data_IF_553615685842
#
_entry.id   IF_553615685842
#
_cell.length_a   1.000
_cell.length_b   1.000
_cell.length_c   1.000
_cell.angle_alpha   90.00
_cell.angle_beta   90.00
_cell.angle_gamma   90.00
#
_symmetry.space_group_name_H-M   'P 1'
#
loop_
_entity.id
_entity.type
_entity.pdbx_description
1 polymer ?
#
# COMPACT_ATOMS: atom_id res chain seq x y z
N UNK A 1 28.42 18.58 -1.02
CA UNK A 1 28.02 17.67 0.29
C UNK A 1 28.73 17.54 1.02
N UNK A 2 28.47 16.95 2.58
CA UNK A 2 28.98 16.46 3.38
C UNK A 2 29.81 15.14 2.96
N UNK A 3 30.98 14.88 3.41
CA UNK A 3 31.59 13.98 2.56
C UNK A 3 31.54 12.49 3.00
N UNK A 4 30.23 12.29 3.42
CA UNK A 4 30.22 11.19 3.74
C UNK A 4 28.34 10.68 3.61
N UNK A 5 28.00 11.05 3.51
CA UNK A 5 26.45 11.10 2.63
C UNK A 5 25.99 10.60 2.05
N UNK A 6 25.27 9.44 2.14
CA UNK A 6 24.85 8.48 0.40
C UNK A 6 23.74 8.64 0.34
N UNK A 7 23.53 8.41 -1.16
CA UNK A 7 21.84 8.88 -1.31
C UNK A 7 21.02 7.61 -0.77
N UNK A 8 19.94 7.53 -0.24
CA UNK A 8 18.90 6.58 0.08
C UNK A 8 17.70 6.03 -0.71
N UNK A 9 17.36 7.25 -1.18
CA UNK A 9 16.13 7.37 -2.38
C UNK A 9 15.67 8.68 -3.16
N UNK A 10 15.09 8.66 -4.17
CA UNK A 10 14.94 9.68 -5.35
C UNK A 10 13.52 9.66 -5.12
N UNK A 11 13.01 10.64 -5.24
CA UNK A 11 11.46 10.89 -6.23
C UNK A 11 11.24 12.07 -6.65
N UNK A 12 10.11 12.05 -7.68
CA UNK A 12 10.20 12.94 -8.66
C UNK A 12 8.32 13.23 -8.34
N UNK A 13 8.25 14.96 -8.36
CA UNK A 13 6.99 15.42 -8.72
C UNK A 13 6.27 15.01 -9.63
N UNK A 14 4.50 14.60 -9.18
CA UNK A 14 4.31 14.07 -10.33
C UNK A 14 4.39 14.82 -11.77
N UNK A 15 4.40 16.17 -11.74
CA UNK A 15 4.36 17.09 -12.91
C UNK A 15 6.18 16.93 -13.68
N UNK A 16 7.12 16.35 -13.02
CA UNK A 16 8.38 16.36 -12.86
C UNK A 16 9.12 17.69 -13.07
N UNK A 17 8.62 18.22 -12.13
CA UNK A 17 9.53 19.69 -12.11
C UNK A 17 10.23 19.54 -10.49
N UNK A 18 10.34 18.96 -9.73
CA UNK A 18 10.81 19.03 -8.59
C UNK A 18 11.37 17.47 -8.34
N UNK A 19 12.83 17.59 -7.77
CA UNK A 19 13.35 16.25 -7.33
C UNK A 19 13.12 16.58 -5.92
N UNK A 20 12.97 15.27 -5.19
CA UNK A 20 12.87 14.90 -3.72
C UNK A 20 14.32 13.79 -3.67
N UNK A 21 15.82 14.27 -3.24
CA UNK A 21 16.28 13.02 -2.70
C UNK A 21 16.68 13.23 -1.45
N UNK A 22 16.29 11.75 -0.57
CA UNK A 22 17.01 11.56 0.96
C UNK A 22 18.16 10.88 0.96
N UNK A 23 19.05 11.16 1.66
CA UNK A 23 20.37 11.07 2.28
C UNK A 23 20.57 10.40 3.25
N UNK A 24 21.43 9.90 3.89
CA UNK A 24 21.85 8.76 4.83
C UNK A 24 22.81 9.82 5.57
N UNK A 25 23.14 10.75 5.92
CA UNK A 25 24.38 10.74 7.13
C UNK A 25 24.86 9.94 8.30
N UNK A 26 26.14 9.22 7.47
CA UNK A 26 26.79 8.48 8.25
C UNK A 26 27.60 8.70 9.27
N UNK A 27 27.67 9.86 9.59
CA UNK A 27 28.76 10.99 10.37
C UNK A 27 28.25 10.78 11.85
N UNK A 28 27.12 10.59 12.04
CA UNK A 28 26.72 10.88 13.46
C UNK A 28 27.12 9.51 14.13
N UNK A 29 28.08 9.94 15.01
CA UNK A 29 28.53 8.61 15.79
C UNK A 29 27.72 7.78 16.63
N UNK A 30 26.56 7.94 16.80
CA UNK A 30 25.60 7.42 17.67
C UNK A 30 24.19 6.89 17.20
N UNK A 31 23.84 7.52 15.70
CA UNK A 31 22.76 7.60 15.37
C UNK A 31 23.10 8.03 13.70
N UNK A 32 22.46 7.21 12.60
CA UNK A 32 22.41 7.43 11.33
C UNK A 32 21.55 8.69 11.45
N UNK A 33 21.72 10.03 10.52
CA UNK A 33 20.13 11.06 10.34
C UNK A 33 20.07 10.93 9.18
N UNK A 34 18.32 11.02 8.92
CA UNK A 34 18.13 11.08 7.90
C UNK A 34 17.67 12.18 7.24
N UNK A 35 17.71 12.81 6.14
CA UNK A 35 17.17 14.21 6.15
C UNK A 35 17.10 14.49 4.36
N UNK A 36 16.07 15.04 3.74
CA UNK A 36 15.97 15.10 2.75
C UNK A 36 16.67 16.71 1.40
N UNK A 37 16.57 16.45 0.76
CA UNK A 37 16.45 18.28 -0.20
C UNK A 37 15.69 17.80 -1.59
N UNK A 38 15.14 19.18 -1.13
CA UNK A 38 14.38 19.87 -2.47
C UNK A 38 14.96 20.31 -3.71
N UNK A 39 15.18 19.93 -4.91
CA UNK A 39 15.56 20.11 -5.52
C UNK A 39 14.63 20.81 -7.22
N UNK A 40 14.63 21.88 -7.77
CA UNK A 40 13.75 21.84 -9.29
C UNK A 40 14.99 21.40 -10.15
N UNK A 41 14.35 20.89 -10.64
CA UNK A 41 14.80 19.78 -11.84
C UNK A 41 15.50 21.08 -12.93
N UNK A 42 14.72 21.42 -13.45
CA UNK A 42 15.02 22.62 -14.99
C UNK A 42 16.13 23.35 -14.35
N UNK A 43 16.42 24.12 -13.27
CA UNK A 43 17.60 25.14 -13.26
C UNK A 43 18.36 24.54 -11.99
N UNK A 44 18.38 22.93 -11.55
CA UNK A 44 19.64 22.51 -10.85
C UNK A 44 19.74 23.15 -10.11
N UNK A 45 18.38 24.10 -9.21
CA UNK A 45 18.44 25.09 -8.03
C UNK A 45 18.15 23.95 -6.82
N UNK A 46 19.07 23.55 -5.99
CA UNK A 46 18.47 23.53 -4.63
C UNK A 46 17.65 24.57 -3.83
N UNK A 47 15.99 24.07 -3.42
CA UNK A 47 15.57 25.33 -2.98
C UNK A 47 15.66 24.86 -1.27
N UNK A 48 15.71 23.54 -1.17
CA UNK A 48 15.35 23.53 0.43
C UNK A 48 16.54 22.54 0.65
N UNK A 49 17.09 22.18 2.06
CA UNK A 49 18.27 21.29 2.54
C UNK A 49 17.78 21.18 4.01
N UNK A 50 17.69 20.11 3.97
CA UNK A 50 17.78 19.31 6.00
C UNK A 50 16.20 19.46 6.01
N UNK A 51 15.32 19.13 5.12
CA UNK A 51 14.13 18.76 5.24
C UNK A 51 14.22 17.23 6.34
N UNK A 52 13.07 17.13 7.34
CA UNK A 52 12.33 16.11 7.68
C UNK A 52 12.45 14.92 6.81
N UNK A 53 12.98 13.75 7.78
CA UNK A 53 12.27 12.55 6.64
C UNK A 53 11.01 11.90 7.15
N UNK A 54 10.89 11.17 6.20
CA UNK A 54 9.14 10.93 6.05
C UNK A 54 8.43 11.80 4.92
N UNK A 55 8.70 12.57 3.89
CA UNK A 55 8.44 13.40 3.10
C UNK A 55 7.73 12.25 2.48
N UNK A 56 6.68 12.84 1.62
CA UNK A 56 6.50 11.89 0.10
C UNK A 56 5.87 12.90 -0.92
N UNK A 57 6.01 12.60 -2.02
CA UNK A 57 4.26 13.68 -3.04
C UNK A 57 2.95 13.32 -2.89
N UNK A 58 2.54 14.43 -3.15
CA UNK A 58 0.89 14.32 -3.02
C UNK A 58 0.75 13.49 -4.53
N UNK A 59 -0.27 12.33 -4.54
CA UNK A 59 -0.71 11.54 -6.14
C UNK A 59 -0.58 12.47 -7.36
N UNK A 60 -1.32 14.18 -7.46
CA UNK A 60 -1.46 14.46 -8.57
C UNK A 60 -0.79 16.07 -8.50
N UNK A 61 -0.75 16.36 -7.11
CA UNK A 61 -0.25 18.00 -7.36
C UNK A 61 1.51 17.98 -7.01
N UNK A 62 2.23 18.72 -7.00
CA UNK A 62 3.58 19.04 -7.07
C UNK A 62 3.62 19.64 -5.39
N UNK A 63 3.03 19.04 -4.67
CA UNK A 63 2.95 18.94 -3.34
C UNK A 63 3.85 18.01 -2.25
N UNK A 64 4.46 18.04 -1.57
CA UNK A 64 4.94 17.29 -0.71
C UNK A 64 3.97 17.27 0.35
N UNK A 65 3.90 16.29 1.21
CA UNK A 65 3.15 15.60 2.38
C UNK A 65 3.84 15.59 3.56
N UNK A 66 3.56 15.40 4.72
CA UNK A 66 4.00 14.54 5.82
C UNK A 66 2.82 14.53 7.06
N UNK A 67 3.33 13.56 8.14
CA UNK A 67 2.48 13.95 9.12
C UNK A 67 3.05 14.35 10.40
N UNK A 68 2.16 14.97 11.11
CA UNK A 68 2.59 15.21 12.54
C UNK A 68 1.82 14.72 13.56
N UNK A 69 2.01 13.89 15.14
CA UNK A 69 1.90 12.94 15.71
C UNK A 69 0.80 14.50 16.64
N UNK A 70 -0.39 14.99 16.89
CA UNK A 70 -1.02 15.68 17.66
C UNK A 70 -1.43 14.93 18.74
N UNK A 71 -2.37 15.74 19.57
CA UNK A 71 -2.95 15.65 20.60
C UNK A 71 -3.85 14.17 20.34
N UNK A 72 -4.99 14.05 19.57
CA UNK A 72 -5.76 13.34 19.15
C UNK A 72 -5.71 12.79 18.07
N UNK A 73 -4.57 12.14 17.55
CA UNK A 73 -4.55 11.97 16.43
C UNK A 73 -3.41 12.09 15.71
N UNK A 74 -3.25 12.52 14.36
CA UNK A 74 -2.40 13.38 13.36
C UNK A 74 -2.76 14.14 12.54
N UNK A 75 -1.85 15.01 12.40
CA UNK A 75 -2.12 16.63 11.04
C UNK A 75 -1.38 15.86 10.24
N UNK A 76 -2.00 16.08 8.84
CA UNK A 76 -1.15 16.00 7.16
C UNK A 76 -0.76 17.34 7.48
N UNK A 77 0.39 17.91 6.61
CA UNK A 77 0.93 19.03 6.52
C UNK A 77 1.53 18.65 5.04
N UNK A 78 1.41 19.92 3.87
CA UNK A 78 1.83 20.07 2.78
C UNK A 78 2.39 21.17 2.42
N UNK A 79 3.96 20.95 1.93
CA UNK A 79 4.63 21.73 1.46
C UNK A 79 4.75 22.57 0.50
N UNK A 80 4.83 23.03 -0.40
CA UNK A 80 4.34 23.44 -1.63
C UNK A 80 5.76 24.27 -2.39
N UNK A 81 6.95 23.54 -2.98
CA UNK A 81 8.11 23.47 -3.56
C UNK A 81 7.81 25.09 -3.90
N UNK A 82 6.74 25.33 -4.75
CA UNK A 82 6.73 26.99 -5.31
C UNK A 82 6.93 27.90 -4.51
N UNK A 83 5.93 28.23 -3.56
CA UNK A 83 5.91 29.21 -2.73
C UNK A 83 6.89 28.66 -1.17
N UNK A 84 7.16 27.81 -0.74
CA UNK A 84 8.13 26.86 0.23
C UNK A 84 6.90 27.36 1.54
N UNK A 85 5.48 27.39 1.31
CA UNK A 85 4.56 27.47 2.48
C UNK A 85 4.31 26.12 2.55
N UNK A 86 4.51 26.15 3.92
CA UNK A 86 3.95 24.77 4.40
C UNK A 86 2.05 24.92 5.21
N UNK A 87 1.09 24.24 4.74
CA UNK A 87 -0.19 24.30 5.38
C UNK A 87 -0.73 23.16 5.86
N UNK A 88 -1.27 23.07 7.33
CA UNK A 88 -2.17 21.86 7.70
C UNK A 88 -3.50 21.64 6.90
N UNK A 89 -3.64 21.01 6.42
CA UNK A 89 -4.78 20.07 5.10
C UNK A 89 -6.13 19.38 6.05
N UNK A 90 -5.33 18.46 6.74
CA UNK A 90 -5.54 17.59 7.54
C UNK A 90 -5.45 17.76 9.10
N UNK A 91 -7.08 17.57 9.95
CA UNK A 91 -5.90 17.61 11.58
C UNK A 91 -7.06 16.36 12.10
N UNK A 92 -5.60 16.02 13.37
CA UNK A 92 -6.41 14.92 13.62
C UNK A 92 -7.21 13.51 13.26
N UNK A 93 -6.38 13.29 11.95
CA UNK A 93 -6.94 11.62 11.39
C UNK A 93 -6.34 10.80 12.57
N UNK A 94 -7.16 9.55 12.50
CA UNK A 94 -6.94 8.58 13.78
C UNK A 94 -6.02 7.92 13.33
N UNK A 95 -5.43 7.53 11.94
CA UNK A 95 -4.13 6.69 11.74
C UNK A 95 -3.01 7.47 10.96
N UNK A 96 -1.78 6.71 11.43
CA UNK A 96 -0.74 7.54 10.46
C UNK A 96 -0.94 7.17 9.31
N UNK A 97 -1.01 5.67 9.26
CA UNK A 97 -1.12 5.08 7.25
C UNK A 97 -2.57 5.48 7.07
N UNK A 98 -2.11 5.50 5.94
CA UNK A 98 -3.33 6.02 4.84
C UNK A 98 -2.29 6.35 3.13
N UNK A 99 -3.68 5.86 2.44
CA UNK A 99 -3.42 6.23 0.80
C UNK A 99 -4.03 7.03 0.37
N UNK A 100 -3.97 8.23 0.06
CA UNK A 100 -4.12 9.15 -0.74
C UNK A 100 -5.18 8.37 -2.15
N UNK A 101 -6.18 9.18 -2.29
CA UNK A 101 -6.57 8.61 -4.04
C UNK A 101 -6.16 9.28 -4.90
N UNK A 102 -5.80 8.81 -6.22
CA UNK A 102 -4.88 9.68 -7.03
C UNK A 102 -5.54 10.92 -7.48
N UNK A 103 -6.75 11.28 -7.04
CA UNK A 103 -7.11 12.86 -7.14
C UNK A 103 -7.20 13.91 -6.57
N UNK A 104 -6.37 13.21 -4.98
CA UNK A 104 -6.25 14.08 -3.43
C UNK A 104 -7.42 14.60 -3.04
N UNK A 105 -8.98 13.62 -3.47
CA UNK A 105 -10.02 14.08 -2.54
C UNK A 105 -10.57 13.10 -1.68
N UNK A 106 -9.56 11.90 -1.15
CA UNK A 106 -9.84 11.16 -0.33
C UNK A 106 -8.90 10.45 0.37
N UNK A 107 -8.66 9.91 1.31
CA UNK A 107 -7.78 8.72 1.70
C UNK A 107 -8.13 7.89 2.30
N UNK A 108 -7.34 6.31 2.06
CA UNK A 108 -8.13 5.21 2.49
C UNK A 108 -7.04 5.06 3.79
N UNK A 109 -7.11 4.76 5.01
CA UNK A 109 -6.89 3.95 5.91
C UNK A 109 -7.16 3.13 6.51
N UNK A 110 -6.29 2.48 7.58
CA UNK A 110 -6.58 0.74 8.11
C UNK A 110 -6.65 0.63 9.36
N UNK A 111 -8.34 1.42 10.11
CA UNK A 111 -8.39 1.10 11.51
C UNK A 111 -8.41 -0.10 11.71
N UNK A 112 -8.30 -0.17 12.91
CA UNK A 112 -8.15 -1.97 13.65
C UNK A 112 -9.12 -2.14 15.04
N UNK A 113 -9.93 -2.89 14.63
CA UNK A 113 -10.53 -3.82 16.10
C UNK A 113 -9.32 -4.57 16.79
N UNK A 114 -9.30 -4.70 17.76
CA UNK A 114 -8.63 -5.43 18.72
C UNK A 114 -9.98 -6.47 19.22
N UNK A 115 -8.76 -7.38 19.48
CA UNK A 115 -9.54 -9.21 19.90
C UNK A 115 -10.30 -9.08 21.25
N UNK A 116 -11.12 -9.29 21.72
CA UNK A 116 -11.52 -10.06 22.53
C UNK A 116 -10.10 -10.55 23.61
N UNK A 117 -10.24 -9.44 24.52
CA UNK A 117 -9.01 -10.08 25.41
C UNK A 117 -9.44 -10.63 26.52
N UNK A 118 -8.98 -11.95 26.81
CA UNK A 118 -9.37 -12.70 28.02
C UNK A 118 -8.57 -12.45 29.52
N UNK A 119 -9.51 -11.92 30.51
CA UNK A 119 -8.91 -11.49 31.88
C UNK A 119 -8.43 -12.87 32.38
N UNK A 120 -7.48 -12.55 32.87
CA UNK A 120 -6.53 -13.98 33.74
C UNK A 120 -5.79 -14.72 33.20
N UNK A 121 -4.82 -15.33 33.69
CA UNK A 121 -3.87 -15.77 33.28
C UNK A 121 -3.76 -17.31 32.54
N UNK A 122 -4.91 -17.95 32.28
CA UNK A 122 -5.26 -18.46 31.11
C UNK A 122 -5.94 -17.71 29.91
N UNK A 123 -5.47 -18.32 29.08
CA UNK A 123 -6.72 -17.97 27.29
C UNK A 123 -7.01 -19.56 26.95
N UNK A 124 -8.20 -18.86 26.08
CA UNK A 124 -8.63 -20.15 25.58
C UNK A 124 -8.02 -19.97 24.26
N UNK A 125 -7.93 -21.25 23.87
CA UNK A 125 -7.46 -21.32 22.18
C UNK A 125 -8.26 -22.16 21.82
N UNK A 126 -9.20 -21.06 20.61
CA UNK A 126 -10.16 -21.42 19.62
C UNK A 126 -9.56 -21.76 18.58
N UNK A 127 -8.85 -21.85 17.65
CA UNK A 127 -8.17 -21.96 16.64
C UNK A 127 -6.32 -22.08 16.44
N UNK A 128 -6.04 -22.65 15.43
CA UNK A 128 -5.05 -22.91 15.28
C UNK A 128 -4.13 -21.59 15.27
N UNK A 129 -4.67 -20.12 14.52
CA UNK A 129 -4.43 -18.71 14.85
C UNK A 129 -3.70 -18.39 16.20
N UNK A 130 -5.05 -18.65 17.24
CA UNK A 130 -3.98 -18.35 18.57
C UNK A 130 -3.10 -18.44 19.00
N UNK A 131 -2.02 -19.48 18.69
CA UNK A 131 -1.01 -19.13 18.93
C UNK A 131 -0.32 -17.91 18.72
N UNK A 132 -0.44 -17.22 17.83
CA UNK A 132 0.37 -16.12 17.29
C UNK A 132 -0.73 -14.85 17.92
N UNK A 133 0.36 -13.84 18.54
CA UNK A 133 -0.21 -12.98 19.52
C UNK A 133 -0.96 -11.62 18.50
N UNK A 134 -1.92 -11.29 19.34
CA UNK A 134 -3.23 -10.62 18.51
C UNK A 134 -3.80 -10.94 17.18
N UNK A 135 -3.83 -12.49 16.96
CA UNK A 135 -4.07 -13.14 15.95
C UNK A 135 -5.91 -13.07 15.55
N UNK A 136 -6.45 -12.63 17.30
CA UNK A 136 -7.82 -11.83 16.79
C UNK A 136 -8.33 -11.03 16.28
N UNK A 137 -7.33 -9.86 16.61
CA UNK A 137 -7.30 -8.55 16.13
C UNK A 137 -7.28 -8.37 14.39
N UNK A 138 -8.11 -7.40 14.27
CA UNK A 138 -8.51 -7.63 12.56
C UNK A 138 -8.42 -5.81 12.38
N UNK A 139 -7.75 -5.75 11.03
CA UNK A 139 -7.79 -4.09 10.30
C UNK A 139 -8.60 -4.75 8.92
N UNK A 140 -9.45 -3.65 8.55
CA UNK A 140 -10.00 -3.00 7.63
C UNK A 140 -9.99 -1.49 7.53
N UNK A 141 -10.76 -1.47 6.07
CA UNK A 141 -10.35 -0.16 5.15
C UNK A 141 -11.38 0.45 5.59
N UNK A 142 -11.09 1.79 5.71
CA UNK A 142 -12.52 3.03 6.11
C UNK A 142 -11.36 4.02 5.08
N UNK A 143 -12.66 5.13 4.16
CA UNK A 143 -12.60 6.36 3.43
C UNK A 143 -12.87 7.27 4.60
N UNK A 144 -11.46 8.51 4.34
CA UNK A 144 -11.81 9.88 5.07
C UNK A 144 -11.86 10.46 3.70
N UNK A 145 -13.34 11.53 3.20
CA UNK A 145 -13.53 12.49 2.31
C UNK A 145 -12.98 13.37 2.49
N UNK A 146 -12.23 14.32 2.31
CA UNK A 146 -11.19 15.06 2.69
C UNK A 146 -12.41 16.99 2.31
N UNK A 147 -13.31 16.54 1.41
CA UNK A 147 -14.25 17.81 1.62
C UNK A 147 -15.59 17.90 2.64
N UNK A 148 -16.09 17.11 3.19
CA UNK A 148 -16.97 16.85 4.70
C UNK A 148 -15.92 16.19 6.28
N UNK A 149 -15.12 15.70 5.76
CA UNK A 149 -14.68 15.08 7.13
C UNK A 149 -15.23 13.77 7.30
N UNK A 150 -15.68 13.27 6.65
CA UNK A 150 -16.38 12.27 6.73
C UNK A 150 -15.72 10.60 7.13
N UNK A 151 -15.69 9.78 7.76
CA UNK A 151 -15.12 8.54 7.15
C UNK A 151 -16.05 7.59 7.28
N UNK A 152 -15.99 7.01 6.74
CA UNK A 152 -16.78 5.10 5.98
C UNK A 152 -16.00 4.50 5.89
N UNK A 153 -16.66 2.93 6.68
CA UNK A 153 -15.84 2.14 6.35
C UNK A 153 -16.39 1.22 5.33
N UNK A 154 -15.50 0.70 4.75
CA UNK A 154 -15.50 -0.13 3.39
C UNK A 154 -15.76 -1.44 3.34
N UNK A 155 -14.54 -1.85 4.48
CA UNK A 155 -14.32 -3.45 4.57
C UNK A 155 -15.21 -3.96 5.56
N UNK A 156 -16.10 -5.22 5.27
CA UNK A 156 -16.35 -6.01 6.79
C UNK A 156 -15.95 -7.41 6.73
N UNK A 157 -16.40 -8.06 7.55
CA UNK A 157 -16.29 -9.58 7.65
C UNK A 157 -14.86 -10.09 9.10
N UNK A 158 -15.06 -11.24 8.66
CA UNK A 158 -14.33 -12.28 9.76
C UNK A 158 -12.42 -11.76 9.58
N UNK A 159 -11.66 -11.43 8.51
CA UNK A 159 -10.84 -11.35 8.04
C UNK A 159 -10.25 -9.72 8.45
N UNK A 160 -8.80 -9.91 8.40
CA UNK A 160 -8.21 -8.68 7.87
C UNK A 160 -8.26 -8.35 6.36
N UNK A 161 -8.20 -7.03 6.05
CA UNK A 161 -8.51 -6.70 4.57
C UNK A 161 -7.65 -5.71 4.48
N UNK A 162 -6.58 -5.65 3.30
CA UNK A 162 -5.40 -5.37 3.07
C UNK A 162 -5.33 -4.55 1.39
N UNK A 163 -5.19 -3.02 1.43
CA UNK A 163 -5.33 -2.05 0.21
C UNK A 163 -4.44 -2.79 -0.77
N UNK A 164 -4.98 -2.99 -1.39
CA UNK A 164 -3.77 -3.35 -2.86
C UNK A 164 -3.32 -1.87 -3.90
N UNK A 165 -4.55 -1.58 -4.20
CA UNK A 165 -4.95 -0.45 -4.99
C UNK A 165 -5.43 0.35 -5.22
N UNK A 166 -5.78 1.91 -5.70
CA UNK A 166 -7.09 2.68 -6.04
C UNK A 166 -7.18 2.82 -7.58
N UNK A 167 -8.09 2.77 -8.49
CA UNK A 167 -8.22 2.61 -9.89
C UNK A 167 -7.59 4.33 -10.06
N UNK A 168 -7.07 4.03 -11.26
CA UNK A 168 -6.84 5.80 -11.45
C UNK A 168 -7.68 7.14 -11.51
N UNK A 169 -8.78 6.69 -11.81
CA UNK A 169 -10.28 7.62 -11.76
C UNK A 169 -10.58 7.69 -10.85
N UNK A 170 -10.25 6.92 -9.23
CA UNK A 170 -10.82 7.29 -8.12
C UNK A 170 -11.99 6.48 -7.49
N UNK A 171 -12.66 5.46 -8.61
CA UNK A 171 -14.03 4.98 -8.72
C UNK A 171 -13.89 3.48 -7.85
N UNK A 172 -12.44 2.97 -7.91
CA UNK A 172 -12.51 1.53 -7.35
C UNK A 172 -11.64 1.51 -6.67
N UNK A 173 -11.66 0.26 -5.59
CA UNK A 173 -10.97 -0.24 -5.02
C UNK A 173 -10.38 -1.60 -4.74
N UNK A 174 -8.95 -1.55 -5.17
CA UNK A 174 -8.85 -3.43 -5.15
C UNK A 174 -8.15 -3.57 -3.40
N UNK A 175 -9.06 -4.57 -2.59
CA UNK A 175 -8.29 -4.92 -1.25
C UNK A 175 -8.54 -6.89 -1.78
N UNK A 176 -7.82 -6.99 -0.79
CA UNK A 176 -7.18 -8.91 -0.29
C UNK A 176 -7.49 -8.73 1.01
N UNK A 177 -8.21 -10.45 1.25
CA UNK A 177 -8.05 -10.73 2.64
C UNK A 177 -7.45 -11.99 2.51
N UNK A 178 -6.76 -13.14 3.47
CA UNK A 178 -5.85 -14.00 3.71
C UNK A 178 -6.67 -14.72 4.80
N UNK A 179 -6.38 -15.78 4.87
CA UNK A 179 -7.24 -16.91 5.56
C UNK A 179 -6.29 -17.89 5.86
N UNK A 180 -5.70 -18.49 7.23
CA UNK A 180 -5.09 -19.29 7.34
C UNK A 180 -5.85 -20.41 7.00
N UNK A 181 -4.78 -21.51 6.07
CA UNK A 181 -5.28 -23.40 5.72
C UNK A 181 -4.03 -23.81 6.14
N UNK A 182 -4.02 -24.18 7.64
CA UNK A 182 -2.89 -25.25 7.65
C UNK A 182 -2.93 -26.53 7.22
N UNK A 183 -3.92 -27.20 6.32
CA UNK A 183 -4.18 -28.65 6.15
C UNK A 183 -2.72 -29.07 4.39
N UNK A 184 -2.55 -27.44 3.87
CA UNK A 184 -1.71 -28.12 2.88
C UNK A 184 -0.87 -26.25 2.74
N UNK A 185 0.15 -26.71 1.73
CA UNK A 185 0.93 -25.67 1.18
C UNK A 185 0.82 -24.70 0.44
N UNK A 186 0.88 -23.51 -0.19
CA UNK A 186 0.91 -22.70 1.09
C UNK A 186 -0.08 -22.51 1.65
N UNK A 187 -0.03 -22.45 2.95
CA UNK A 187 -0.44 -22.17 4.50
C UNK A 187 -1.39 -20.80 4.75
N UNK A 188 -1.76 -20.33 3.38
CA UNK A 188 -2.40 -19.30 3.43
C UNK A 188 -3.41 -19.55 1.73
N UNK A 189 -5.02 -18.95 2.06
CA UNK A 189 -5.64 -18.54 1.14
C UNK A 189 -5.69 -17.47 1.40
N UNK A 190 -5.86 -16.28 -0.45
CA UNK A 190 -5.79 -15.49 -0.54
C UNK A 190 -6.90 -14.75 -1.14
N UNK A 191 -7.70 -13.78 -0.91
CA UNK A 191 -9.25 -13.49 -1.89
C UNK A 191 -8.53 -12.01 -2.52
N UNK A 192 -8.72 -11.55 -3.66
CA UNK A 192 -8.69 -10.30 -4.37
C UNK A 192 -10.32 -10.05 -4.77
N UNK A 193 -10.39 -8.73 -4.46
CA UNK A 193 -12.07 -7.72 -4.55
C UNK A 193 -11.78 -6.66 -5.21
N UNK A 194 -12.43 -6.13 -5.87
CA UNK A 194 -12.63 -5.04 -6.11
C UNK A 194 -14.13 -4.23 -5.78
N UNK A 195 -14.45 -3.07 -5.59
CA UNK A 195 -14.93 -2.30 -4.55
C UNK A 195 -15.50 -1.20 -5.40
N UNK A 196 -16.34 -0.90 -5.81
CA UNK A 196 -17.10 0.42 -6.34
C UNK A 196 -16.82 1.06 -5.11
N UNK A 197 -16.16 2.92 -5.06
CA UNK A 197 -15.84 3.20 -3.49
C UNK A 197 -17.55 4.18 -3.61
N UNK A 198 -18.32 4.53 -4.78
CA UNK A 198 -19.38 5.47 -4.21
C UNK A 198 -20.78 4.11 -4.05
N UNK A 199 -20.48 3.28 -4.71
CA UNK A 199 -22.07 2.44 -4.45
C UNK A 199 -21.53 1.26 -3.16
N UNK A 200 -20.63 1.20 -2.88
CA UNK A 200 -19.99 -0.18 -2.33
C UNK A 200 -20.56 -1.76 -2.85
N UNK A 201 -20.65 -1.64 -4.08
CA UNK A 201 -20.62 -2.91 -4.63
C UNK A 201 -19.24 -3.74 -4.66
N UNK A 202 -19.40 -4.90 -4.14
CA UNK A 202 -18.29 -5.65 -3.83
C UNK A 202 -17.94 -6.54 -5.28
N UNK A 203 -17.31 -6.74 -5.78
CA UNK A 203 -16.71 -8.01 -7.06
C UNK A 203 -16.21 -8.95 -6.45
N UNK A 204 -15.89 -10.71 -6.59
CA UNK A 204 -15.02 -11.00 -6.47
C UNK A 204 -14.16 -11.21 -7.67
N UNK A 205 -13.09 -10.79 -7.73
CA UNK A 205 -12.07 -11.30 -8.71
C UNK A 205 -11.05 -12.78 -8.68
N UNK A 206 -10.85 -13.35 -7.50
CA UNK A 206 -10.42 -14.46 -6.62
C UNK A 206 -10.40 -14.78 -5.86
N UNK A 207 -11.09 -16.02 -5.23
CA UNK A 207 -11.43 -16.37 -4.10
C UNK A 207 -10.56 -17.77 -3.89
N UNK A 208 -9.93 -17.37 -2.38
CA UNK A 208 -9.11 -17.99 -2.02
C UNK A 208 -7.71 -19.18 -2.55
N UNK A 209 -7.28 -18.58 -3.89
CA UNK A 209 -6.20 -18.97 -3.97
C UNK A 209 -4.85 -19.04 -3.26
N UNK A 210 -4.15 -19.99 -3.13
CA UNK A 210 -2.76 -19.95 -2.69
C UNK A 210 -1.70 -19.59 -3.03
N UNK A 211 -1.72 -18.77 -4.18
CA UNK A 211 -0.60 -18.59 -4.95
C UNK A 211 -0.13 -17.03 -5.49
N UNK A 212 -1.53 -16.40 -5.37
CA UNK A 212 -1.73 -15.03 -5.57
C UNK A 212 -1.41 -14.30 -5.01
N UNK A 213 -0.52 -12.60 -4.95
CA UNK A 213 0.33 -11.98 -4.93
C UNK A 213 -0.08 -10.87 -4.64
N UNK A 214 0.48 -9.37 -5.02
CA UNK A 214 -0.27 -8.84 -4.91
C UNK A 214 -0.71 -8.23 -6.60
N UNK A 215 -1.91 -7.42 -6.61
CA UNK A 215 -2.69 -6.55 -7.70
C UNK A 215 -2.37 -4.94 -7.76
N UNK A 216 -2.55 -4.74 -8.85
CA UNK A 216 -2.48 -3.00 -9.45
C UNK A 216 -3.17 -3.08 -10.30
N UNK A 217 -3.71 -1.46 -10.71
CA UNK A 217 -4.53 -0.80 -11.84
C UNK A 217 -3.30 -0.74 -12.71
N UNK A 218 -3.35 -1.09 -14.09
CA UNK A 218 -2.96 -0.13 -15.28
C UNK A 218 -3.24 1.04 -15.39
N UNK A 219 -2.65 2.08 -16.07
CA UNK A 219 -2.63 3.24 -16.04
C UNK A 219 -3.94 3.94 -16.63
N UNK A 220 -4.36 3.33 -17.68
CA UNK A 220 -5.43 3.38 -18.27
C UNK A 220 -6.91 2.77 -17.38
N UNK A 221 -6.42 2.02 -16.14
CA UNK A 221 -7.91 1.88 -15.35
C UNK A 221 -8.33 -0.23 -16.43
N UNK A 222 -7.81 -0.14 -17.27
CA UNK A 222 -8.49 -1.33 -18.19
C UNK A 222 -7.88 -2.33 -17.52
N UNK A 223 -7.01 -3.03 -16.82
CA UNK A 223 -6.40 -4.17 -16.60
C UNK A 223 -5.63 -3.97 -15.57
N UNK A 224 -5.15 -5.25 -14.95
CA UNK A 224 -4.67 -5.34 -13.66
C UNK A 224 -3.35 -5.63 -13.69
N UNK A 225 -2.18 -5.27 -12.88
CA UNK A 225 -0.81 -6.40 -13.24
C UNK A 225 -1.25 -7.29 -11.80
N UNK A 226 -0.55 -8.59 -12.04
CA UNK A 226 -1.41 -9.20 -10.66
C UNK A 226 0.05 -9.50 -10.59
N UNK A 227 0.36 -10.29 -9.37
CA UNK A 227 1.64 -11.55 -9.13
C UNK A 227 1.17 -12.60 -8.44
N UNK A 228 1.92 -13.13 -8.52
CA UNK A 228 1.83 -14.50 -8.14
C UNK A 228 2.89 -16.04 -8.40
N UNK A 229 2.87 -16.86 -7.51
CA UNK A 229 3.79 -18.17 -8.34
C UNK A 229 3.35 -18.68 -9.39
N UNK A 230 4.34 -19.17 -10.06
CA UNK A 230 3.73 -19.93 -11.49
C UNK A 230 2.67 -20.84 -11.18
N UNK A 231 2.21 -20.97 -9.84
CA UNK A 231 1.43 -22.07 -10.09
C UNK A 231 -0.37 -21.32 -9.70
N UNK A 232 -0.26 -19.82 -9.24
CA UNK A 232 -1.32 -19.21 -9.54
C UNK A 232 -2.33 -19.03 -10.65
N UNK A 233 -3.05 -18.69 -10.66
CA UNK A 233 -4.21 -18.80 -11.55
C UNK A 233 -4.35 -19.83 -12.16
N UNK A 234 -4.33 -21.54 -11.38
CA UNK A 234 -4.39 -22.65 -12.75
C UNK A 234 -3.00 -23.11 -12.87
N UNK A 235 -2.14 -22.54 -12.57
CA UNK A 235 -0.92 -22.74 -13.24
C UNK A 235 -0.46 -22.20 -14.53
N UNK A 236 -0.95 -21.58 -15.39
CA UNK A 236 -0.85 -20.78 -15.85
C UNK A 236 0.85 -19.66 -16.60
N UNK A 237 1.41 -20.16 -15.25
CA UNK A 237 2.59 -19.46 -15.13
C UNK A 237 3.82 -20.48 -15.48
N UNK A 238 3.18 -21.94 -15.64
CA UNK A 238 4.51 -23.31 -15.22
C UNK A 238 5.30 -23.07 -16.54
N UNK A 239 6.39 -23.13 -16.27
CA UNK A 239 7.48 -23.21 -17.45
C UNK A 239 8.41 -24.34 -17.04
N UNK A 240 8.05 -25.74 -16.72
CA UNK A 240 8.72 -26.58 -16.10
C UNK A 240 8.49 -27.87 -17.00
N UNK A 241 8.06 -27.76 -18.06
CA UNK A 241 7.49 -29.31 -19.52
C UNK A 241 6.79 -30.07 -18.31
N UNK A 242 7.42 -31.60 -17.95
CA UNK A 242 7.02 -32.49 -17.47
C UNK A 242 7.10 -33.02 -15.89
N UNK A 243 7.78 -31.33 -15.82
CA UNK A 243 8.05 -31.70 -14.39
C UNK A 243 7.09 -30.93 -13.17
N UNK A 244 5.93 -31.04 -13.27
CA UNK A 244 5.07 -30.11 -12.58
C UNK A 244 5.61 -30.06 -10.76
N UNK A 245 6.41 -28.93 -10.70
CA UNK A 245 6.91 -28.79 -8.72
C UNK A 245 6.24 -27.38 -8.57
N UNK A 246 5.21 -27.66 -7.87
CA UNK A 246 4.66 -26.61 -7.34
C UNK A 246 6.00 -25.17 -6.71
N UNK A 247 5.75 -24.29 -6.91
CA UNK A 247 6.78 -22.97 -6.92
C UNK A 247 6.30 -22.38 -6.05
N UNK A 248 6.08 -22.43 -4.60
CA UNK A 248 5.51 -20.98 -3.59
C UNK A 248 6.57 -19.47 -3.56
N UNK A 249 7.82 -20.02 -3.67
CA UNK A 249 9.08 -18.55 -3.81
C UNK A 249 9.08 -17.93 -5.33
N UNK A 250 9.13 -18.71 -6.02
CA UNK A 250 9.28 -17.56 -7.51
C UNK A 250 7.59 -16.20 -7.88
N UNK A 251 8.09 -15.54 -8.38
CA UNK A 251 7.07 -14.86 -8.28
C UNK A 251 7.04 -14.12 -9.97
N UNK A 252 6.24 -14.46 -10.27
CA UNK A 252 5.74 -14.04 -11.79
C UNK A 252 4.58 -12.89 -11.87
N UNK A 253 4.65 -12.25 -13.09
CA UNK A 253 3.71 -11.57 -13.34
C UNK A 253 2.57 -11.37 -14.33
N UNK A 254 1.40 -10.83 -14.44
CA UNK A 254 0.62 -11.82 -15.16
C UNK A 254 -0.42 -10.63 -15.00
N UNK A 255 -0.97 -10.01 -16.52
CA UNK A 255 -1.65 -8.98 -16.75
C UNK A 255 -3.23 -9.89 -16.87
N UNK A 256 -4.37 -9.36 -16.52
CA UNK A 256 -5.78 -9.39 -16.58
C UNK A 256 -6.85 -8.29 -16.93
N UNK A 257 -7.28 -8.86 -18.22
CA UNK A 257 -8.22 -7.96 -18.75
C UNK A 257 -9.58 -7.77 -18.20
N UNK A 258 -9.62 -6.22 -17.47
CA UNK A 258 -11.00 -6.39 -16.03
C UNK A 258 -12.28 -6.43 -17.28
N UNK A 259 -12.41 -6.37 -18.01
CA UNK A 259 -13.74 -6.82 -19.04
C UNK A 259 -13.80 -8.05 -19.40
N UNK A 260 -13.04 -9.00 -19.86
CA UNK A 260 -13.20 -10.33 -20.03
C UNK A 260 -12.59 -11.38 -19.33
N UNK A 261 -11.94 -10.75 -18.01
CA UNK A 261 -11.11 -11.76 -17.36
C UNK A 261 -10.24 -12.63 -17.62
N UNK A 262 -9.87 -11.85 -18.70
CA UNK A 262 -8.80 -13.16 -19.40
C UNK A 262 -7.21 -12.85 -18.72
N UNK A 263 -6.90 -13.35 -18.60
CA UNK A 263 -4.95 -13.53 -17.87
C UNK A 263 -4.13 -14.14 -18.48
N UNK A 264 -3.04 -13.36 -18.94
CA UNK A 264 -2.22 -14.27 -19.64
C UNK A 264 -0.74 -13.87 -18.58
N UNK A 265 0.10 -14.51 -18.51
CA UNK A 265 1.43 -14.57 -17.98
C UNK A 265 2.63 -13.69 -18.70
N UNK A 266 3.23 -13.08 -18.51
CA UNK A 266 4.49 -11.71 -18.45
C UNK A 266 5.40 -12.30 -18.42
N UNK A 267 5.75 -13.08 -17.58
CA UNK A 267 6.77 -13.49 -17.37
C UNK A 267 7.05 -15.03 -17.20
N UNK A 268 6.76 -15.91 -17.88
CA UNK A 268 6.61 -17.53 -17.54
C UNK A 268 7.74 -17.76 -18.48
N UNK A 269 8.52 -17.23 -19.48
CA UNK A 269 9.33 -17.68 -20.33
C UNK A 269 10.81 -16.81 -19.90
N UNK A 270 10.64 -15.75 -18.84
CA UNK A 270 12.06 -15.38 -18.45
C UNK A 270 12.81 -16.19 -17.91
N UNK A 271 13.91 -16.17 -18.15
CA UNK A 271 14.99 -17.52 -17.48
C UNK A 271 16.53 -16.13 -16.84
#
# INVERSE_FOLDING_TARGET
>A
MPSNSSIGNVSISPSGKYLLTRYWDNHAAKRSRTYCELTELKSGKVLLTNLRDGMSWMPKSDKLYYTVTALTGNDVITLDPATLREETILQSIPEQSFRWSPNEDFLIYYPREEGVKEDGPLRRIVSPADRIPNSRGRSFLAKYNLADGVSERLTYGNHSTYLQDISPDGKYMLYSTSKENITQRPFSLSSLYQVDLETLKVDTLFYEDRFIGGAGYSPDGKQLLLTGSPEAFGGIGKNCGNHPIANDFDTQAFIMDLSTRKIQPITKDFH
#
